data_IF_837393375123
#
_entry.id   IF_837393375123
#
_cell.length_a   1.000
_cell.length_b   1.000
_cell.length_c   1.000
_cell.angle_alpha   90.00
_cell.angle_beta   90.00
_cell.angle_gamma   90.00
#
_symmetry.space_group_name_H-M   'P 1'
#
loop_
_entity.id
_entity.type
_entity.pdbx_description
1 polymer ?
#
# COMPACT_ATOMS: atom_id res chain seq x y z
N UNK A 1 19.57 -55.98 54.09
CA UNK A 1 18.16 -54.93 54.59
C UNK A 1 18.69 -53.68 53.87
N UNK A 2 17.52 -53.83 53.02
CA UNK A 2 16.68 -52.70 52.82
C UNK A 2 16.57 -51.42 52.52
N UNK A 3 16.52 -51.09 51.37
CA UNK A 3 15.41 -49.97 50.75
C UNK A 3 14.94 -49.00 51.46
N UNK A 4 15.08 -47.62 51.24
CA UNK A 4 13.79 -47.04 50.39
C UNK A 4 14.76 -46.02 49.30
N UNK A 5 14.48 -46.16 47.91
CA UNK A 5 14.73 -44.77 47.29
C UNK A 5 13.14 -43.95 47.66
N UNK A 6 13.12 -42.49 47.51
CA UNK A 6 12.50 -41.60 47.48
C UNK A 6 12.63 -40.44 46.35
N UNK A 7 12.17 -41.26 45.40
CA UNK A 7 11.89 -40.09 44.04
C UNK A 7 10.72 -39.26 44.00
N UNK A 8 11.13 -37.50 44.49
CA UNK A 8 10.29 -36.64 44.39
C UNK A 8 10.08 -36.04 42.58
N UNK A 9 9.40 -36.67 42.16
CA UNK A 9 8.74 -36.12 40.66
C UNK A 9 7.46 -34.71 41.07
N UNK A 10 8.79 -33.44 40.88
CA UNK A 10 7.97 -32.33 40.93
C UNK A 10 7.55 -32.11 39.10
N UNK A 11 6.71 -31.97 39.51
CA UNK A 11 5.80 -31.69 37.83
C UNK A 11 5.48 -30.34 37.72
N UNK A 12 6.24 -29.59 37.36
CA UNK A 12 6.14 -27.82 37.36
C UNK A 12 4.81 -28.15 35.65
N UNK A 13 4.01 -27.41 35.73
CA UNK A 13 3.10 -27.31 34.45
C UNK A 13 3.92 -26.14 34.30
N UNK A 14 4.26 -25.58 33.21
CA UNK A 14 4.74 -24.89 32.48
C UNK A 14 3.85 -24.17 31.47
N UNK A 15 2.94 -23.35 31.50
CA UNK A 15 1.99 -23.18 30.62
C UNK A 15 2.47 -22.15 29.25
N UNK A 16 3.06 -22.93 28.21
CA UNK A 16 3.44 -22.55 27.01
C UNK A 16 2.34 -21.74 26.58
N UNK A 17 2.51 -20.45 26.91
CA UNK A 17 1.82 -19.36 26.28
C UNK A 17 2.60 -19.39 24.26
N UNK A 18 2.35 -19.93 23.54
CA UNK A 18 2.31 -19.85 22.06
C UNK A 18 1.80 -18.41 21.93
N UNK A 19 2.84 -17.40 21.84
CA UNK A 19 2.76 -16.20 21.50
C UNK A 19 3.13 -16.57 19.86
N UNK A 20 1.98 -16.33 18.83
CA UNK A 20 1.59 -16.17 17.73
C UNK A 20 2.77 -15.12 17.30
N UNK A 21 4.49 -15.41 17.34
CA UNK A 21 5.62 -14.46 16.56
C UNK A 21 5.02 -14.85 15.11
N UNK A 22 4.39 -14.06 15.02
CA UNK A 22 4.05 -14.10 12.89
C UNK A 22 5.03 -12.83 12.87
N UNK A 23 6.49 -13.23 12.57
CA UNK A 23 7.53 -12.39 12.06
C UNK A 23 6.81 -10.97 11.19
N UNK A 24 6.87 -10.28 11.15
CA UNK A 24 6.24 -9.30 10.28
C UNK A 24 6.81 -10.00 8.93
N UNK A 25 5.96 -10.09 7.87
CA UNK A 25 6.11 -10.38 6.41
C UNK A 25 6.52 -8.79 6.02
N UNK A 26 7.66 -8.60 5.63
CA UNK A 26 8.08 -7.88 4.60
C UNK A 26 7.63 -8.26 3.32
N UNK A 27 5.97 -7.50 3.47
CA UNK A 27 5.52 -6.96 2.00
C UNK A 27 7.10 -6.66 1.12
N UNK A 28 6.90 -7.40 -0.13
CA UNK A 28 8.20 -6.79 -0.70
C UNK A 28 7.53 -6.08 -1.88
N UNK A 29 7.89 -4.65 -2.34
CA UNK A 29 7.64 -3.46 -2.90
C UNK A 29 8.75 -3.48 -4.09
N UNK A 30 9.15 -4.30 -4.07
CA UNK A 30 10.28 -4.26 -5.22
C UNK A 30 9.50 -3.52 -6.76
N UNK A 31 8.43 -4.25 -6.88
CA UNK A 31 7.26 -4.38 -8.27
C UNK A 31 6.92 -2.47 -8.41
N UNK A 32 7.24 -1.49 -7.28
CA UNK A 32 6.33 0.15 -6.62
C UNK A 32 7.52 0.64 -6.56
N UNK A 33 8.59 0.38 -6.65
CA UNK A 33 10.18 1.25 -5.97
C UNK A 33 10.39 1.90 -7.68
N UNK A 34 11.11 2.89 -7.46
CA UNK A 34 11.31 3.74 -8.60
C UNK A 34 10.92 4.77 -9.25
N UNK A 35 10.98 5.46 -10.16
CA UNK A 35 10.37 6.09 -10.92
C UNK A 35 9.28 5.97 -11.92
N UNK A 36 8.45 6.54 -11.73
CA UNK A 36 7.42 7.03 -12.29
C UNK A 36 7.24 7.81 -13.01
N UNK A 37 6.13 8.15 -13.99
CA UNK A 37 5.42 9.44 -14.68
C UNK A 37 3.91 9.18 -14.69
N UNK A 38 3.43 10.41 -14.04
CA UNK A 38 1.69 10.93 -14.60
C UNK A 38 1.42 10.82 -15.84
N UNK A 39 0.30 10.10 -15.73
CA UNK A 39 0.20 9.79 -17.94
C UNK A 39 -1.39 10.50 -18.18
N UNK A 40 -2.23 10.18 -17.01
CA UNK A 40 -3.80 11.08 -16.91
C UNK A 40 -4.08 10.86 -15.67
N UNK A 41 -5.31 12.02 -15.62
CA UNK A 41 -6.31 11.61 -14.65
C UNK A 41 -7.42 10.91 -14.73
N UNK A 42 -7.64 9.89 -14.00
CA UNK A 42 -8.24 8.37 -14.07
C UNK A 42 -9.70 8.72 -13.28
N UNK A 43 -9.57 9.84 -12.19
CA UNK A 43 -10.86 9.60 -11.51
C UNK A 43 -11.22 10.92 -10.51
N UNK A 44 -11.99 11.40 -9.78
CA UNK A 44 -11.49 12.33 -8.50
C UNK A 44 -12.74 11.73 -7.37
N UNK A 45 -12.32 12.14 -6.25
CA UNK A 45 -12.90 11.96 -4.96
C UNK A 45 -13.78 12.77 -4.85
N UNK A 46 -15.29 12.81 -4.17
CA UNK A 46 -16.01 13.82 -3.64
C UNK A 46 -15.68 14.67 -3.38
N UNK A 47 -14.48 15.20 -2.25
CA UNK A 47 -14.04 15.95 -1.85
C UNK A 47 -12.53 15.92 -2.37
N UNK A 48 -12.22 17.37 -3.33
CA UNK A 48 -10.51 17.17 -3.82
C UNK A 48 -10.57 18.38 -3.14
N UNK A 49 -8.53 18.20 -2.19
CA UNK A 49 -8.26 19.18 -1.62
C UNK A 49 -7.28 20.32 -2.71
N UNK A 50 -7.68 20.14 -4.43
CA UNK A 50 -7.29 20.68 -5.19
C UNK A 50 -8.26 20.87 -6.64
N UNK A 51 -7.98 21.36 -7.80
CA UNK A 51 -9.26 21.89 -8.84
C UNK A 51 -8.11 21.09 -10.05
N UNK A 52 -9.16 20.93 -10.48
CA UNK A 52 -8.93 20.17 -11.87
C UNK A 52 -7.41 20.48 -12.88
N UNK A 53 -7.79 21.93 -12.80
CA UNK A 53 -6.60 22.61 -13.24
C UNK A 53 -5.09 21.95 -12.71
N UNK A 54 -4.81 22.25 -11.59
CA UNK A 54 -4.02 21.95 -10.64
C UNK A 54 -3.67 20.32 -10.93
N UNK A 55 -5.00 19.26 -10.85
CA UNK A 55 -4.64 18.12 -11.44
C UNK A 55 -4.12 17.97 -12.86
N UNK A 56 -4.59 18.83 -13.98
CA UNK A 56 -4.35 18.49 -14.99
C UNK A 56 -2.68 19.46 -15.19
N UNK A 57 -1.99 19.82 -14.60
CA UNK A 57 -0.58 20.26 -14.49
C UNK A 57 0.30 19.73 -14.05
N UNK A 58 -0.22 18.51 -13.15
CA UNK A 58 0.58 16.98 -12.58
C UNK A 58 1.02 15.94 -13.72
N UNK A 59 0.44 16.16 -15.04
CA UNK A 59 0.35 15.56 -15.77
C UNK A 59 2.04 15.49 -16.40
N UNK A 60 2.74 14.18 -16.79
CA UNK A 60 3.96 14.08 -17.39
C UNK A 60 4.94 14.22 -16.02
N UNK A 61 4.45 14.86 -14.51
CA UNK A 61 5.42 15.00 -13.51
C UNK A 61 5.68 13.75 -13.24
N UNK A 62 6.71 13.55 -12.77
CA UNK A 62 7.82 12.11 -12.24
C UNK A 62 6.88 12.43 -10.62
N UNK A 63 6.99 10.97 -10.41
CA UNK A 63 6.99 10.39 -9.00
C UNK A 63 8.04 9.40 -8.82
N UNK A 64 8.99 10.02 -7.70
CA UNK A 64 9.64 8.86 -7.42
C UNK A 64 9.16 7.80 -5.89
N UNK A 65 9.24 6.95 -5.88
CA UNK A 65 8.74 6.04 -4.41
C UNK A 65 9.74 5.27 -4.76
N UNK A 66 10.30 5.66 -3.34
CA UNK A 66 12.14 5.01 -2.68
C UNK A 66 11.64 4.29 -1.58
N UNK A 67 12.28 3.30 -0.58
CA UNK A 67 12.18 2.72 0.61
C UNK A 67 11.95 3.13 1.72
N UNK A 68 12.57 4.82 1.52
CA UNK A 68 12.32 5.64 2.61
C UNK A 68 11.65 7.22 2.55
N UNK A 69 11.24 7.52 1.58
CA UNK A 69 10.67 8.16 0.73
C UNK A 69 9.61 8.27 -0.11
N UNK A 70 8.50 9.26 -0.75
CA UNK A 70 7.68 9.03 -1.13
C UNK A 70 7.69 10.40 -1.80
N UNK A 71 8.09 10.88 -3.33
CA UNK A 71 8.17 12.42 -3.59
C UNK A 71 7.12 12.45 -4.70
N UNK A 72 6.70 13.51 -4.77
CA UNK A 72 5.51 14.01 -5.65
C UNK A 72 4.84 15.16 -5.51
N UNK A 73 4.61 16.38 -6.81
CA UNK A 73 3.72 17.78 -6.22
C UNK A 73 4.76 18.55 -5.52
N UNK A 74 6.24 18.15 -6.07
CA UNK A 74 6.96 18.90 -4.33
C UNK A 74 6.80 18.83 -3.05
N UNK A 75 5.71 17.73 -2.88
CA UNK A 75 6.34 17.29 -1.92
C UNK A 75 6.81 16.05 -1.32
N UNK A 76 7.43 15.80 -0.10
CA UNK A 76 8.39 14.83 0.11
C UNK A 76 7.34 14.17 1.54
N UNK A 77 7.17 12.73 0.88
CA UNK A 77 6.69 11.74 2.38
C UNK A 77 7.55 10.81 3.06
N UNK A 78 7.95 11.72 4.01
CA UNK A 78 9.00 10.31 4.49
C UNK A 78 8.56 9.21 5.46
N UNK A 79 9.25 7.96 5.52
CA UNK A 79 9.33 7.09 6.08
C UNK A 79 8.03 6.01 6.15
N UNK A 80 7.78 6.08 4.37
CA UNK A 80 6.25 5.57 3.92
C UNK A 80 6.54 4.22 4.64
N UNK A 81 5.63 3.60 4.70
CA UNK A 81 5.17 1.79 5.64
C UNK A 81 4.90 1.17 4.33
N UNK A 82 4.33 1.12 2.88
CA UNK A 82 4.31 0.77 1.88
C UNK A 82 3.39 -0.68 2.33
N UNK A 83 2.22 -0.80 3.00
CA UNK A 83 1.82 -1.84 3.91
C UNK A 83 0.54 -2.24 2.93
N UNK A 84 0.39 -3.27 2.18
CA UNK A 84 -0.43 -3.66 1.68
C UNK A 84 -1.85 -4.39 2.01
N UNK A 85 -2.95 -3.97 1.32
CA UNK A 85 -4.03 -4.50 1.46
C UNK A 85 -5.11 -4.90 0.33
N UNK A 86 -5.61 -6.06 0.29
CA UNK A 86 -6.50 -6.35 -1.13
C UNK A 86 -7.48 -6.40 -0.27
N UNK A 87 -8.47 -5.54 -1.36
CA UNK A 87 -10.02 -6.13 -0.44
C UNK A 87 -10.76 -5.74 -1.58
N UNK A 88 -12.04 -6.36 -1.89
CA UNK A 88 -13.31 -6.03 -2.98
C UNK A 88 -12.97 -4.24 -3.47
N UNK A 89 -13.02 -4.55 -5.04
CA UNK A 89 -12.46 -3.07 -5.26
C UNK A 89 -13.96 -2.08 -5.25
N UNK A 90 -15.10 -2.55 -5.03
CA UNK A 90 -16.25 -1.42 -4.49
C UNK A 90 -16.20 -1.32 -3.14
N UNK A 91 -15.94 -1.85 -2.45
CA UNK A 91 -15.53 -1.77 -0.84
C UNK A 91 -14.74 -0.70 -0.49
N UNK A 92 -13.66 -0.94 -1.32
CA UNK A 92 -12.51 -0.62 -1.07
C UNK A 92 -12.32 1.60 -1.07
N UNK A 93 -13.45 1.35 -2.44
CA UNK A 93 -13.75 2.99 -2.92
C UNK A 93 -14.95 3.18 -2.54
N UNK A 94 -16.44 2.62 -2.59
CA UNK A 94 -17.53 3.32 -1.41
C UNK A 94 -17.33 3.97 -0.01
N UNK A 95 -16.77 2.86 0.64
CA UNK A 95 -16.65 3.12 2.04
C UNK A 95 -15.25 4.40 2.13
N UNK A 96 -14.40 4.90 1.45
CA UNK A 96 -12.77 5.62 1.88
C UNK A 96 -13.17 6.68 1.41
N UNK A 97 -14.12 6.77 -0.18
CA UNK A 97 -14.04 8.09 -0.71
C UNK A 97 -15.06 8.66 -2.19
N UNK A 98 -16.56 7.89 -1.88
CA UNK A 98 -17.35 7.92 -2.29
C UNK A 98 -17.24 8.04 -4.16
N UNK A 99 -15.51 7.95 -4.41
CA UNK A 99 -15.42 8.08 -5.73
C UNK A 99 -15.92 6.84 -6.83
N UNK A 100 -16.03 7.71 -7.93
CA UNK A 100 -16.60 6.75 -8.77
C UNK A 100 -15.37 5.62 -9.62
N UNK A 101 -14.83 4.46 -9.30
CA UNK A 101 -14.27 3.35 -9.47
C UNK A 101 -14.30 3.39 -11.07
N UNK A 102 -15.33 3.14 -11.93
CA UNK A 102 -15.75 2.98 -13.10
C UNK A 102 -15.24 4.28 -13.73
N UNK A 103 -14.00 3.46 -14.65
CA UNK A 103 -13.53 4.24 -15.30
C UNK A 103 -11.51 3.52 -14.62
N UNK A 104 -11.51 3.80 -14.07
CA UNK A 104 -10.26 3.63 -13.11
C UNK A 104 -8.99 2.58 -13.97
N UNK A 105 -10.35 1.27 -14.25
CA UNK A 105 -9.72 0.31 -14.75
C UNK A 105 -8.84 -0.75 -13.51
N UNK A 106 -9.02 -0.34 -12.27
CA UNK A 106 -8.26 -1.40 -11.61
C UNK A 106 -8.84 -2.82 -11.28
N UNK A 107 -7.86 -3.70 -11.05
CA UNK A 107 -8.73 -5.16 -11.00
C UNK A 107 -9.48 -4.97 -9.65
N UNK A 108 -10.29 -6.14 -9.27
CA UNK A 108 -10.93 -6.39 -8.86
C UNK A 108 -10.72 -8.14 -8.18
N UNK A 109 -10.27 -8.39 -7.00
CA UNK A 109 -9.95 -7.35 -5.86
C UNK A 109 -8.88 -6.63 -6.46
N UNK A 110 -8.78 -5.42 -5.71
CA UNK A 110 -7.63 -4.45 -5.68
C UNK A 110 -7.09 -4.46 -4.63
N UNK A 111 -5.40 -4.31 -4.46
CA UNK A 111 -4.06 -3.98 -3.75
C UNK A 111 -4.17 -2.79 -4.08
N UNK A 112 -4.45 -1.93 -2.39
CA UNK A 112 -3.77 -0.66 -2.23
C UNK A 112 -2.40 -0.56 -1.37
N UNK A 113 -1.56 -0.32 -1.86
CA UNK A 113 -0.72 0.30 -1.04
C UNK A 113 -0.46 1.73 0.08
N UNK A 114 -0.39 1.49 1.09
CA UNK A 114 0.03 2.48 1.72
C UNK A 114 0.89 3.34 2.04
N UNK A 115 0.93 4.64 1.49
CA UNK A 115 2.41 5.50 1.75
C UNK A 115 1.96 6.19 2.76
N UNK A 116 1.06 6.08 3.60
CA UNK A 116 0.92 7.25 4.64
C UNK A 116 0.39 8.33 4.63
N UNK A 117 0.69 9.33 3.72
CA UNK A 117 1.00 10.58 3.19
C UNK A 117 -0.52 10.38 1.71
N UNK A 118 -0.63 9.21 1.04
CA UNK A 118 -1.46 8.55 0.05
C UNK A 118 -1.35 7.78 -0.03
N UNK A 119 -2.45 6.66 -1.04
CA UNK A 119 -2.63 5.04 -1.66
C UNK A 119 -2.53 5.14 -2.99
N UNK A 120 -1.63 4.37 -2.93
CA UNK A 120 -1.13 3.66 -4.56
C UNK A 120 -1.95 2.46 -4.53
N UNK A 121 -2.84 2.15 -5.80
CA UNK A 121 -3.22 0.77 -6.35
C UNK A 121 -2.53 0.23 -7.60
N UNK A 122 -2.37 -0.76 -7.07
CA UNK A 122 -2.15 -1.83 -8.24
C UNK A 122 -2.91 -2.38 -9.26
N UNK A 123 -2.23 -1.80 -10.68
CA UNK A 123 -3.68 -2.12 -11.55
C UNK A 123 -2.68 -2.89 -12.72
N UNK A 124 -1.70 -2.87 -13.28
CA UNK A 124 -1.26 -4.00 -14.26
C UNK A 124 0.29 -4.06 -13.80
N UNK A 125 1.52 -4.55 -14.12
CA UNK A 125 2.53 -4.25 -14.03
C UNK A 125 3.01 -3.30 -15.19
N UNK A 126 4.08 -2.48 -14.56
CA UNK A 126 4.30 -1.52 -14.93
C UNK A 126 3.63 -0.06 -15.12
N UNK A 127 2.04 0.07 -14.56
CA UNK A 127 0.99 0.89 -14.62
C UNK A 127 0.18 0.63 -12.90
N UNK A 128 0.62 1.94 -12.67
CA UNK A 128 -0.22 2.43 -10.73
C UNK A 128 -0.70 3.39 -10.69
N UNK A 129 -2.08 3.33 -10.41
CA UNK A 129 -3.16 4.30 -9.90
C UNK A 129 -1.96 5.41 -8.51
N UNK A 130 -2.02 6.49 -8.96
CA UNK A 130 -1.83 7.31 -7.45
C UNK A 130 -2.70 8.13 -7.16
N UNK A 131 -3.18 8.21 -5.92
CA UNK A 131 -4.13 9.43 -4.79
C UNK A 131 -3.66 10.26 -5.23
N UNK A 132 -4.20 11.35 -4.89
CA UNK A 132 -3.21 12.65 -4.55
C UNK A 132 -4.20 14.02 -4.21
N UNK A 133 -4.87 14.50 -3.15
CA UNK A 133 -4.96 15.66 -3.03
C UNK A 133 -6.57 15.27 -3.18
N UNK A 134 -7.13 14.18 -3.66
CA UNK A 134 -8.74 13.88 -4.27
C UNK A 134 -8.69 13.58 -5.12
N UNK A 135 -7.46 13.46 -6.38
CA UNK A 135 -7.88 12.84 -7.28
C UNK A 135 -7.23 11.51 -7.84
N UNK A 136 -7.12 10.90 -9.03
CA UNK A 136 -6.57 9.62 -9.09
C UNK A 136 -6.27 9.75 -10.66
N UNK A 137 -4.59 9.25 -10.29
CA UNK A 137 -3.90 9.37 -11.15
C UNK A 137 -3.08 7.96 -11.79
N UNK A 138 -3.11 7.58 -13.55
CA UNK A 138 -2.44 6.77 -14.13
C UNK A 138 -0.82 7.20 -13.68
N UNK A 139 -0.40 6.42 -13.33
CA UNK A 139 1.25 6.65 -13.20
C UNK A 139 1.80 5.37 -14.87
N UNK A 140 2.71 5.47 -14.84
CA UNK A 140 3.80 4.51 -15.67
C UNK A 140 5.26 4.70 -15.27
N UNK A 141 5.62 3.28 -15.03
CA UNK A 141 7.00 3.24 -14.49
C UNK A 141 7.87 3.80 -15.80
N UNK A 142 8.79 4.38 -15.22
CA UNK A 142 9.93 5.22 -16.42
C UNK A 142 10.94 4.01 -16.68
N UNK A 143 11.10 4.06 -18.00
CA UNK A 143 12.11 2.68 -18.45
C UNK A 143 11.42 1.32 -18.51
N UNK A 144 10.42 1.05 -18.37
CA UNK A 144 9.29 -0.15 -19.14
C UNK A 144 9.36 -0.57 -20.23
N UNK A 145 9.66 -1.41 -21.43
CA UNK A 145 9.74 -1.43 -22.29
C UNK A 145 8.16 -1.33 -22.56
N UNK A 146 7.14 -0.36 -23.26
CA UNK A 146 5.76 -0.39 -23.75
C UNK A 146 5.55 -1.74 -24.18
#
# INVERSE_FOLDING_TARGET
>A
MTLVLMAWLVISSASAWSGDDSEPVIANNSDIYGLWRIVKVVGVADIAAMSDREARALIGKPVEIGKRAFVFGGEKCEEPTYERITRDLVQSFREESHASVAGMGLPDPVTSVDARCTHIFLKRPGVIVIHWNGYYFDAVRRGGKR
#
